data_IF_994001540567
#
_entry.id   IF_994001540567
#
_cell.length_a   1.000
_cell.length_b   1.000
_cell.length_c   1.000
_cell.angle_alpha   90.00
_cell.angle_beta   90.00
_cell.angle_gamma   90.00
#
_symmetry.space_group_name_H-M   'P 1'
#
loop_
_entity.id
_entity.type
_entity.pdbx_description
1 polymer ?
#
# COMPACT_ATOMS: atom_id res chain seq x y z
N UNK A 1 27.88 -26.40 58.73
CA UNK A 1 28.28 -25.85 57.74
C UNK A 1 27.52 -24.97 56.74
N UNK A 2 28.13 -23.92 56.53
CA UNK A 2 27.43 -22.96 55.61
C UNK A 2 28.24 -23.27 54.57
N UNK A 3 27.04 -22.90 53.21
CA UNK A 3 27.47 -23.01 51.48
C UNK A 3 28.55 -21.96 51.42
N UNK A 4 29.76 -22.28 51.38
CA UNK A 4 30.73 -20.98 50.93
C UNK A 4 29.88 -20.02 49.68
N UNK A 5 30.13 -18.87 49.96
CA UNK A 5 29.19 -17.94 49.20
C UNK A 5 29.62 -17.75 47.91
N UNK A 6 31.13 -18.31 47.22
CA UNK A 6 31.64 -18.32 46.11
C UNK A 6 30.62 -19.75 45.35
N UNK A 7 30.12 -21.05 46.06
CA UNK A 7 29.42 -22.09 45.23
C UNK A 7 27.78 -21.69 45.55
N UNK A 8 27.71 -20.71 46.28
CA UNK A 8 26.01 -20.28 45.91
C UNK A 8 25.84 -19.32 44.83
N UNK A 9 26.74 -18.36 44.26
CA UNK A 9 27.30 -17.98 43.47
C UNK A 9 27.24 -18.37 42.03
N UNK A 10 27.65 -19.47 42.20
CA UNK A 10 28.18 -20.28 40.53
C UNK A 10 27.18 -21.38 40.52
N UNK A 11 25.89 -21.76 41.21
CA UNK A 11 24.74 -22.00 41.55
C UNK A 11 23.97 -21.35 40.47
N UNK A 12 23.58 -20.07 41.39
CA UNK A 12 22.80 -19.16 41.03
C UNK A 12 22.98 -18.42 39.35
N UNK A 13 24.04 -18.90 39.14
CA UNK A 13 24.28 -18.39 37.75
C UNK A 13 24.28 -19.69 36.44
N UNK A 14 24.64 -20.91 36.90
CA UNK A 14 24.04 -22.08 36.48
C UNK A 14 22.34 -22.22 36.08
N UNK A 15 21.60 -21.74 37.42
CA UNK A 15 20.40 -21.90 37.26
C UNK A 15 19.72 -20.39 36.17
N UNK A 16 20.45 -19.28 35.96
CA UNK A 16 20.02 -18.18 35.05
C UNK A 16 20.39 -18.86 33.79
N UNK A 17 21.87 -19.27 33.38
CA UNK A 17 21.93 -19.90 31.96
C UNK A 17 20.33 -20.98 31.64
N UNK A 18 20.43 -21.98 32.38
CA UNK A 18 19.61 -23.05 31.92
C UNK A 18 18.14 -22.21 32.26
N UNK A 19 17.82 -21.26 32.47
CA UNK A 19 16.30 -20.31 32.26
C UNK A 19 16.59 -19.60 31.08
N UNK A 20 17.48 -19.16 30.85
CA UNK A 20 17.94 -18.75 30.06
C UNK A 20 17.75 -19.80 28.34
N UNK A 21 18.55 -20.53 28.47
CA UNK A 21 18.08 -21.48 27.26
C UNK A 21 16.89 -21.80 26.97
N UNK A 22 16.60 -22.38 27.84
CA UNK A 22 15.03 -22.89 28.08
C UNK A 22 14.05 -21.28 27.38
N UNK A 23 13.68 -20.40 27.78
CA UNK A 23 13.31 -19.29 27.66
C UNK A 23 13.59 -19.02 25.68
N UNK A 24 14.96 -19.22 25.31
CA UNK A 24 15.33 -19.03 23.90
C UNK A 24 15.08 -20.45 23.22
N UNK A 25 14.93 -21.67 23.31
CA UNK A 25 13.83 -22.52 23.09
C UNK A 25 12.75 -22.35 22.74
N UNK A 26 11.90 -21.80 23.87
CA UNK A 26 10.62 -21.44 23.52
C UNK A 26 10.23 -20.69 22.62
N UNK A 27 11.17 -19.61 22.33
CA UNK A 27 11.54 -18.23 21.59
C UNK A 27 11.43 -18.87 20.04
N UNK A 28 12.59 -19.81 19.96
CA UNK A 28 13.00 -19.88 18.94
C UNK A 28 11.65 -21.11 18.15
N UNK A 29 10.96 -22.07 19.21
CA UNK A 29 10.03 -22.74 18.74
C UNK A 29 8.41 -22.03 18.60
N UNK A 30 8.08 -21.00 18.90
CA UNK A 30 7.42 -20.02 18.96
C UNK A 30 7.40 -19.36 17.45
N UNK A 31 8.35 -18.99 17.31
CA UNK A 31 9.10 -18.37 16.08
C UNK A 31 9.16 -19.19 14.93
N UNK A 32 9.09 -20.44 14.84
CA UNK A 32 9.03 -21.29 13.59
C UNK A 32 7.61 -21.53 13.37
N UNK A 33 6.76 -22.02 14.77
CA UNK A 33 5.18 -21.78 14.71
C UNK A 33 4.97 -20.87 13.29
N UNK A 34 5.12 -19.29 13.88
CA UNK A 34 4.86 -18.27 13.09
C UNK A 34 5.42 -18.02 11.27
N UNK A 35 6.89 -18.70 11.43
CA UNK A 35 7.28 -18.48 10.06
C UNK A 35 6.17 -20.01 9.47
N UNK A 36 6.25 -20.60 9.84
CA UNK A 36 5.22 -21.77 9.14
C UNK A 36 4.00 -21.86 8.64
N UNK A 37 3.08 -21.48 9.70
CA UNK A 37 2.06 -20.84 9.30
C UNK A 37 1.85 -19.60 8.35
N UNK A 38 2.59 -18.56 8.58
CA UNK A 38 2.46 -17.45 7.95
C UNK A 38 3.27 -17.41 6.24
N UNK A 39 4.02 -18.09 6.27
CA UNK A 39 5.43 -18.53 5.19
C UNK A 39 6.43 -17.20 5.43
N UNK A 40 6.57 -16.81 6.46
CA UNK A 40 7.89 -15.41 7.07
C UNK A 40 9.05 -15.46 6.66
N UNK A 41 9.94 -14.87 6.28
CA UNK A 41 11.00 -15.56 6.36
C UNK A 41 11.77 -15.51 7.70
N UNK A 42 12.84 -16.75 7.51
CA UNK A 42 13.81 -16.93 8.36
C UNK A 42 14.45 -16.01 9.46
N UNK A 43 14.99 -14.77 8.51
CA UNK A 43 15.47 -13.76 8.84
C UNK A 43 14.95 -12.90 9.23
N UNK A 44 13.46 -12.52 9.68
CA UNK A 44 12.69 -11.47 10.29
C UNK A 44 12.27 -12.01 11.90
N UNK A 45 12.19 -10.65 12.64
CA UNK A 45 11.94 -10.81 14.22
C UNK A 45 10.69 -11.21 14.57
N UNK A 46 10.65 -11.76 14.88
CA UNK A 46 8.93 -12.54 15.15
C UNK A 46 8.70 -11.55 16.54
N UNK A 47 7.81 -10.80 16.83
CA UNK A 47 7.38 -9.90 18.38
C UNK A 47 5.95 -10.70 18.60
N UNK A 48 5.28 -11.18 19.60
CA UNK A 48 4.70 -11.32 20.23
C UNK A 48 4.26 -10.35 21.50
N UNK A 49 2.82 -9.47 21.05
CA UNK A 49 2.23 -8.09 20.84
C UNK A 49 0.86 -8.55 21.60
N UNK A 50 0.95 -8.25 22.91
CA UNK A 50 -0.48 -8.14 23.67
C UNK A 50 -1.20 -7.24 23.57
N UNK A 51 -2.71 -7.61 23.04
CA UNK A 51 -3.63 -6.82 22.53
C UNK A 51 -4.17 -5.42 24.27
N UNK A 52 -4.95 -4.29 24.18
CA UNK A 52 -5.00 -3.91 24.89
C UNK A 52 -4.21 -3.74 26.63
N UNK A 53 -3.16 -3.29 26.14
CA UNK A 53 -2.24 -3.20 27.38
C UNK A 53 -1.41 -1.14 26.93
N UNK A 54 -2.18 -0.46 27.29
CA UNK A 54 -2.23 0.87 27.70
C UNK A 54 -1.04 1.25 28.42
N UNK A 55 -0.69 0.20 29.76
CA UNK A 55 0.10 0.22 30.93
C UNK A 55 1.53 -0.23 30.49
N UNK A 56 1.69 -0.90 29.05
CA UNK A 56 2.78 -1.06 28.74
C UNK A 56 3.32 0.31 27.67
N UNK A 57 4.98 0.36 27.66
CA UNK A 57 5.56 1.16 27.36
C UNK A 57 5.25 1.42 25.42
N UNK A 58 4.85 2.16 24.78
CA UNK A 58 4.28 2.10 23.37
C UNK A 58 5.58 1.76 22.65
N UNK A 59 5.71 1.11 21.43
CA UNK A 59 6.46 0.08 20.89
C UNK A 59 6.77 0.46 19.77
N UNK A 60 7.84 1.41 19.39
CA UNK A 60 7.98 2.30 18.03
C UNK A 60 9.05 1.32 17.40
N UNK A 61 8.15 0.96 15.65
CA UNK A 61 9.03 0.16 14.73
C UNK A 61 9.17 1.05 13.58
N UNK A 62 11.39 1.43 13.87
CA UNK A 62 11.62 2.40 12.87
C UNK A 62 12.75 1.42 11.92
N UNK A 63 12.95 0.41 12.36
CA UNK A 63 14.24 -0.30 11.46
C UNK A 63 14.15 -2.08 11.09
N UNK A 64 14.30 -2.43 10.60
CA UNK A 64 14.46 -4.14 10.14
C UNK A 64 13.37 -4.78 9.60
N UNK A 65 13.99 -5.94 9.83
CA UNK A 65 12.47 -6.63 9.42
C UNK A 65 11.50 -7.17 10.52
N UNK A 66 10.57 -7.57 10.72
CA UNK A 66 9.48 -7.29 11.97
C UNK A 66 8.40 -7.81 11.47
N UNK A 67 8.02 -8.85 12.30
CA UNK A 67 6.98 -9.69 12.08
C UNK A 67 5.74 -9.33 13.80
N UNK A 68 4.52 -8.94 13.41
CA UNK A 68 4.03 -8.68 14.82
C UNK A 68 2.70 -9.97 14.55
N UNK A 69 2.64 -10.79 16.00
CA UNK A 69 1.83 -11.72 15.94
C UNK A 69 0.93 -11.02 17.17
N UNK A 70 -0.50 -11.69 17.06
CA UNK A 70 -1.04 -11.43 18.33
C UNK A 70 -0.67 -12.19 19.22
N UNK A 71 0.13 -11.70 20.76
CA UNK A 71 0.58 -12.80 21.57
C UNK A 71 -0.29 -13.69 22.08
N UNK A 72 -1.61 -13.58 23.03
CA UNK A 72 -2.50 -14.55 23.08
C UNK A 72 -3.17 -14.95 21.53
N UNK A 73 -3.39 -15.14 20.38
CA UNK A 73 -3.81 -15.81 19.56
C UNK A 73 -2.98 -16.61 18.76
N UNK A 74 -1.68 -15.92 18.50
CA UNK A 74 -1.05 -15.95 17.38
C UNK A 74 -1.30 -15.40 16.01
N UNK A 75 -2.35 -14.78 15.64
CA UNK A 75 -2.54 -14.01 14.49
C UNK A 75 -1.94 -13.11 14.05
N UNK A 76 -1.73 -13.24 12.65
CA UNK A 76 -0.75 -11.97 12.11
C UNK A 76 -1.32 -10.87 12.26
N UNK A 77 -0.58 -9.99 12.66
CA UNK A 77 -1.09 -8.52 13.34
C UNK A 77 -0.27 -7.53 11.39
N UNK A 78 1.18 -7.66 11.84
CA UNK A 78 1.78 -6.91 10.29
C UNK A 78 3.07 -7.70 10.22
N UNK A 79 3.66 -7.08 9.06
CA UNK A 79 5.02 -7.26 8.57
C UNK A 79 5.84 -6.30 8.18
N UNK A 80 6.56 -5.46 8.81
CA UNK A 80 7.34 -4.87 8.59
C UNK A 80 9.02 -4.74 7.73
N UNK A 81 9.03 -4.38 6.64
CA UNK A 81 10.72 -4.45 6.04
C UNK A 81 10.94 -3.13 5.65
N UNK A 82 11.98 -2.90 6.30
CA UNK A 82 12.93 -1.52 5.93
C UNK A 82 13.83 -1.80 5.17
N UNK A 83 13.95 -0.97 4.01
CA UNK A 83 15.16 -1.12 2.76
C UNK A 83 16.20 -0.60 3.80
N UNK A 84 17.41 -1.47 3.30
CA UNK A 84 18.74 -1.03 3.75
C UNK A 84 19.29 -0.48 2.89
N UNK A 85 20.11 0.81 2.94
CA UNK A 85 21.76 1.09 2.44
C UNK A 85 22.65 0.62 2.35
N UNK A 86 22.59 -1.06 1.40
CA UNK A 86 23.54 -2.35 1.62
C UNK A 86 23.81 -2.63 0.10
N UNK A 87 25.01 -2.63 -0.36
CA UNK A 87 25.97 -3.22 -1.82
C UNK A 87 24.52 -4.61 -2.16
N UNK A 88 24.21 -5.46 -1.51
CA UNK A 88 23.47 -6.33 -1.71
C UNK A 88 22.48 -5.97 -1.99
N UNK A 89 21.39 -5.21 -1.34
CA UNK A 89 20.10 -4.83 -1.93
C UNK A 89 19.87 -3.60 -2.86
N UNK A 90 21.23 -3.20 -3.36
CA UNK A 90 21.22 -2.14 -4.78
C UNK A 90 19.74 -2.27 -5.64
N UNK A 91 19.75 -3.72 -6.31
CA UNK A 91 18.82 -3.86 -7.18
C UNK A 91 17.30 -3.97 -6.48
N UNK A 92 17.43 -4.36 -5.31
CA UNK A 92 15.94 -4.02 -4.44
C UNK A 92 15.38 -2.60 -4.19
N UNK A 93 16.17 -1.72 -4.01
CA UNK A 93 16.33 0.12 -4.05
C UNK A 93 16.00 0.50 -5.18
N UNK A 94 16.71 0.04 -6.51
CA UNK A 94 16.45 0.83 -7.58
C UNK A 94 14.91 0.25 -7.73
N UNK A 95 14.52 -1.20 -7.48
CA UNK A 95 13.03 -1.45 -8.01
C UNK A 95 12.10 -0.75 -7.66
N UNK A 96 12.42 -0.81 -5.90
CA UNK A 96 11.44 0.11 -4.86
C UNK A 96 11.63 1.79 -5.65
N UNK A 97 12.73 2.41 -5.82
CA UNK A 97 12.59 3.75 -6.09
C UNK A 97 11.60 4.42 -7.96
N UNK A 98 12.14 3.20 -8.34
CA UNK A 98 11.70 3.07 -9.56
C UNK A 98 9.70 2.88 -9.64
N UNK A 99 9.31 1.77 -8.79
CA UNK A 99 7.97 1.53 -8.18
C UNK A 99 7.11 2.75 -7.97
N UNK A 100 7.83 3.62 -6.33
CA UNK A 100 7.18 4.32 -5.95
C UNK A 100 6.94 5.78 -6.53
N UNK A 101 8.00 6.38 -7.79
CA UNK A 101 7.84 7.46 -8.44
C UNK A 101 6.75 7.05 -9.46
N UNK A 102 6.66 5.92 -10.08
CA UNK A 102 5.79 5.59 -11.26
C UNK A 102 4.66 5.96 -10.21
N UNK A 103 4.41 4.76 -9.73
CA UNK A 103 2.94 5.50 -8.48
C UNK A 103 2.75 6.78 -8.22
N UNK A 104 3.32 7.01 -8.00
CA UNK A 104 3.54 9.05 -7.06
C UNK A 104 2.88 9.42 -8.26
N UNK A 105 3.52 9.56 -9.86
CA UNK A 105 2.98 10.26 -11.15
C UNK A 105 1.77 9.34 -11.48
N UNK A 106 1.84 8.46 -11.27
CA UNK A 106 0.08 7.60 -11.69
C UNK A 106 -0.97 8.22 -10.77
N UNK A 107 -0.65 8.27 -9.64
CA UNK A 107 -1.93 8.49 -8.70
C UNK A 107 -1.78 9.91 -9.24
N UNK A 108 -1.06 11.35 -9.07
CA UNK A 108 -1.11 12.17 -9.32
C UNK A 108 -1.91 12.85 -10.66
N UNK A 109 -2.03 11.71 -11.58
CA UNK A 109 -3.09 11.97 -12.92
C UNK A 109 -4.57 11.56 -12.65
N UNK A 110 -4.74 11.23 -11.37
CA UNK A 110 -6.01 10.74 -10.73
C UNK A 110 -6.75 12.08 -10.13
N UNK A 111 -7.95 11.87 -9.71
CA UNK A 111 -8.51 12.99 -8.64
C UNK A 111 -8.39 12.59 -7.74
N UNK A 112 -8.14 13.89 -6.31
CA UNK A 112 -8.32 13.50 -5.00
C UNK A 112 -9.09 12.90 -4.62
N UNK A 113 -9.44 11.88 -3.63
CA UNK A 113 -10.15 11.36 -3.12
C UNK A 113 -10.57 12.23 -1.89
N UNK A 114 -11.68 12.99 -2.14
CA UNK A 114 -12.11 13.57 -0.84
C UNK A 114 -13.27 12.91 -0.32
N UNK A 115 -13.87 11.35 -0.53
CA UNK A 115 -14.58 10.72 0.61
C UNK A 115 -14.14 9.60 1.65
N UNK A 116 -12.96 9.94 1.86
CA UNK A 116 -12.28 8.82 3.14
C UNK A 116 -13.15 9.30 3.98
N UNK A 117 -13.95 8.47 4.45
CA UNK A 117 -14.23 8.43 6.31
C UNK A 117 -13.69 8.95 6.78
N UNK A 118 -12.51 7.81 6.92
CA UNK A 118 -11.33 8.17 8.13
C UNK A 118 -10.72 9.79 8.90
N UNK A 119 -10.66 9.96 6.74
CA UNK A 119 -9.88 11.28 6.53
C UNK A 119 -11.02 12.25 7.28
N UNK A 120 -11.86 11.92 6.96
CA UNK A 120 -13.20 13.31 7.09
C UNK A 120 -13.77 13.13 8.25
N UNK A 121 -13.61 12.33 9.25
CA UNK A 121 -14.13 12.45 10.65
C UNK A 121 -12.67 13.06 11.28
N UNK A 122 -11.75 13.50 10.85
CA UNK A 122 -10.62 14.49 11.55
C UNK A 122 -11.32 15.94 10.96
N UNK A 123 -12.41 16.15 10.63
CA UNK A 123 -13.03 17.45 10.32
C UNK A 123 -11.72 18.45 9.85
N UNK A 124 -11.75 19.62 11.04
CA UNK A 124 -10.64 20.75 10.33
C UNK A 124 -9.40 20.54 10.79
N UNK A 125 -8.89 19.11 11.38
CA UNK A 125 -7.62 18.63 11.65
C UNK A 125 -7.31 17.83 10.04
N UNK A 126 -8.16 17.85 9.31
CA UNK A 126 -7.83 16.90 8.03
C UNK A 126 -6.68 17.70 7.27
N UNK A 127 -5.91 16.63 7.27
CA UNK A 127 -4.34 16.80 6.08
C UNK A 127 -3.95 15.81 5.21
N UNK A 128 -3.14 16.37 4.19
CA UNK A 128 -2.53 16.00 3.34
C UNK A 128 -3.67 15.48 2.33
N UNK A 129 -3.24 14.24 1.71
CA UNK A 129 -3.94 13.97 -0.09
C UNK A 129 -3.85 12.66 -0.28
N UNK A 130 -4.84 12.07 -1.01
CA UNK A 130 -5.25 10.44 -1.38
C UNK A 130 -5.47 10.31 -3.16
N UNK A 131 -4.87 9.44 -3.41
CA UNK A 131 -4.96 9.39 -5.01
C UNK A 131 -5.02 7.79 -5.20
N UNK A 132 -6.84 7.70 -5.19
CA UNK A 132 -6.70 5.81 -5.30
C UNK A 132 -7.05 6.28 -7.42
N UNK A 133 -6.34 5.02 -7.30
CA UNK A 133 -5.81 4.25 -9.01
C UNK A 133 -6.51 2.97 -8.57
N UNK A 134 -6.67 2.41 -10.24
CA UNK A 134 -7.26 0.47 -10.60
C UNK A 134 -8.62 0.73 -10.78
N UNK A 135 -9.65 -0.68 -10.16
CA UNK A 135 -10.59 -1.10 -10.21
C UNK A 135 -11.31 -0.47 -8.98
N UNK A 136 -12.66 0.09 -9.15
CA UNK A 136 -13.31 0.56 -8.02
C UNK A 136 -15.20 0.40 -8.72
N UNK A 137 -15.95 0.55 -7.26
CA UNK A 137 -17.61 0.00 -7.59
C UNK A 137 -17.52 1.19 -8.84
N UNK A 138 -18.90 0.93 -9.57
CA UNK A 138 -19.26 2.09 -10.61
C UNK A 138 -19.94 3.25 -9.87
N UNK A 139 -19.55 4.68 -10.31
CA UNK A 139 -20.31 5.54 -9.84
C UNK A 139 -21.36 6.69 -10.89
N UNK A 140 -20.82 5.79 -12.37
CA UNK A 140 -21.52 6.47 -13.59
C UNK A 140 -22.97 5.33 -13.42
N UNK A 141 -23.70 6.51 -14.18
CA UNK A 141 -25.33 6.22 -13.89
C UNK A 141 -25.56 4.76 -15.09
N UNK A 142 -25.87 3.64 -14.11
CA UNK A 142 -26.08 2.16 -14.72
C UNK A 142 -24.54 1.69 -14.77
N UNK A 143 -23.98 2.26 -14.43
CA UNK A 143 -22.34 1.40 -14.42
C UNK A 143 -22.04 0.58 -12.70
N UNK A 144 -21.73 -0.61 -13.18
CA UNK A 144 -21.61 -1.31 -11.32
C UNK A 144 -20.01 -1.05 -10.81
N UNK A 145 -19.04 -1.44 -11.73
CA UNK A 145 -18.31 -0.87 -11.47
C UNK A 145 -17.16 -0.41 -12.69
N UNK A 146 -15.88 0.35 -12.41
CA UNK A 146 -15.40 1.09 -13.37
C UNK A 146 -13.79 1.56 -13.06
N UNK A 147 -12.69 2.26 -13.51
CA UNK A 147 -11.71 2.75 -13.36
C UNK A 147 -11.97 4.54 -12.51
N UNK A 148 -10.95 4.47 -11.87
CA UNK A 148 -10.84 5.61 -11.05
C UNK A 148 -10.30 7.23 -12.25
N UNK A 149 -11.34 8.03 -12.28
CA UNK A 149 -11.68 8.74 -13.61
C UNK A 149 -9.57 10.05 -13.04
N UNK A 150 -9.45 10.30 -14.11
CA UNK A 150 -8.31 11.41 -14.61
C UNK A 150 -8.81 12.94 -13.88
N UNK A 151 -7.76 13.27 -13.14
CA UNK A 151 -8.35 14.86 -12.70
C UNK A 151 -8.43 16.21 -13.38
N UNK A 152 -8.64 17.07 -13.15
CA UNK A 152 -9.00 18.37 -14.43
C UNK A 152 -7.51 18.78 -15.27
N UNK A 153 -6.93 18.58 -14.35
CA UNK A 153 -5.59 18.66 -15.26
C UNK A 153 -5.20 18.11 -15.75
N UNK A 154 -5.30 17.25 -16.03
CA UNK A 154 -4.97 15.49 -16.97
C UNK A 154 -5.86 15.51 -17.58
N UNK A 155 -6.95 15.34 -17.56
CA UNK A 155 -7.99 15.13 -18.53
C UNK A 155 -8.43 16.29 -19.14
N UNK A 156 -7.48 17.44 -19.07
CA UNK A 156 -7.51 18.61 -20.23
C UNK A 156 -7.03 18.79 -21.09
N UNK A 157 -5.40 18.22 -20.86
CA UNK A 157 -4.12 18.45 -21.44
C UNK A 157 -4.42 16.61 -22.51
N UNK A 158 -3.63 16.67 -23.28
CA UNK A 158 -3.36 15.55 -24.63
C UNK A 158 -2.41 14.86 -23.83
N UNK A 159 -1.00 16.09 -23.73
CA UNK A 159 -0.20 14.85 -23.37
C UNK A 159 0.17 14.40 -21.88
N UNK A 160 -0.42 14.95 -21.16
CA UNK A 160 -0.64 14.21 -19.41
C UNK A 160 -1.13 12.98 -19.54
N UNK A 161 -2.53 13.40 -20.68
CA UNK A 161 -3.44 11.51 -20.74
C UNK A 161 -2.18 10.81 -21.86
N UNK A 162 -1.38 11.39 -22.43
CA UNK A 162 -0.45 10.05 -23.56
C UNK A 162 0.52 9.71 -22.09
N UNK A 163 1.07 10.71 -21.38
CA UNK A 163 2.00 10.40 -20.11
C UNK A 163 0.99 8.80 -19.20
N UNK A 164 -0.06 9.63 -18.54
CA UNK A 164 -0.71 8.20 -17.87
C UNK A 164 -0.92 6.96 -18.49
N UNK A 165 -1.01 6.83 -19.81
CA UNK A 165 -1.17 6.09 -20.72
C UNK A 165 0.27 4.59 -20.69
N UNK A 166 1.07 5.78 -20.85
CA UNK A 166 2.76 4.99 -20.71
C UNK A 166 2.81 4.65 -19.18
N UNK A 167 2.51 4.99 -18.40
CA UNK A 167 2.35 4.98 -17.26
C UNK A 167 2.04 3.79 -16.82
N UNK A 168 0.55 3.47 -16.81
CA UNK A 168 -0.49 2.31 -16.98
C UNK A 168 -0.04 1.17 -17.66
N UNK A 169 0.92 0.90 -18.94
CA UNK A 169 1.80 0.28 -19.44
C UNK A 169 2.19 -0.68 -18.39
N UNK A 170 3.03 0.37 -17.38
CA UNK A 170 4.44 -0.19 -16.75
C UNK A 170 4.10 -1.18 -15.43
N UNK A 171 2.48 -0.56 -15.17
CA UNK A 171 1.75 -1.08 -13.67
C UNK A 171 1.71 -2.12 -13.40
N UNK A 172 1.75 -3.30 -14.46
CA UNK A 172 1.75 -4.89 -14.75
C UNK A 172 2.64 -5.20 -14.11
N UNK A 173 3.82 -5.08 -14.64
CA UNK A 173 5.15 -4.59 -14.26
C UNK A 173 5.60 -4.35 -12.27
N UNK A 174 5.02 -3.42 -11.82
CA UNK A 174 4.68 -2.88 -10.53
C UNK A 174 4.03 -3.95 -9.74
N UNK A 175 3.34 -4.12 -10.23
CA UNK A 175 2.15 -5.33 -9.32
C UNK A 175 2.85 -6.27 -9.55
N UNK A 176 3.53 -7.25 -9.90
CA UNK A 176 4.54 -7.52 -10.09
C UNK A 176 5.47 -7.97 -8.72
N UNK A 177 6.24 -6.92 -9.19
CA UNK A 177 6.90 -6.13 -7.86
C UNK A 177 6.89 -6.57 -6.85
N UNK A 178 5.78 -5.53 -6.60
CA UNK A 178 4.37 -5.93 -5.27
C UNK A 178 4.09 -6.79 -5.06
N UNK A 179 3.78 -7.47 -5.70
CA UNK A 179 3.32 -8.95 -5.30
C UNK A 179 4.67 -10.00 -5.02
N UNK A 180 5.13 -10.15 -5.52
CA UNK A 180 6.75 -10.53 -5.13
C UNK A 180 7.11 -9.74 -3.66
N UNK A 181 7.05 -8.83 -3.38
CA UNK A 181 7.66 -8.62 -1.57
C UNK A 181 6.50 -9.28 -1.08
N UNK A 182 5.31 -8.96 -1.59
CA UNK A 182 4.18 -9.45 -0.40
C UNK A 182 3.97 -11.30 -0.07
N UNK A 183 4.58 -12.05 -1.29
CA UNK A 183 4.57 -13.16 -1.02
C UNK A 183 5.92 -13.67 -0.12
N UNK A 184 7.27 -13.06 -0.14
CA UNK A 184 8.24 -12.66 0.75
C UNK A 184 8.24 -12.31 1.91
N UNK A 185 7.27 -11.10 2.19
CA UNK A 185 7.10 -11.10 3.66
C UNK A 185 6.01 -11.86 4.44
N UNK A 186 4.84 -12.13 3.89
CA UNK A 186 3.80 -12.95 4.52
C UNK A 186 2.96 -13.93 3.11
N UNK A 187 4.07 -15.13 3.25
CA UNK A 187 3.05 -15.66 1.95
C UNK A 187 1.87 -16.14 2.37
N UNK A 188 1.56 -16.68 3.28
CA UNK A 188 -0.16 -16.95 3.56
C UNK A 188 -1.19 -15.78 3.18
N UNK A 189 -0.49 -14.95 3.08
CA UNK A 189 -1.68 -13.63 2.95
C UNK A 189 -1.44 -12.88 1.70
N UNK A 190 -0.11 -13.46 0.99
CA UNK A 190 -0.67 -13.22 -0.43
C UNK A 190 -1.10 -14.24 -1.20
N UNK A 191 -1.39 -15.10 -1.00
CA UNK A 191 -1.90 -16.37 -1.41
C UNK A 191 -3.87 -15.86 -1.48
N UNK A 192 -3.97 -15.59 -0.02
CA UNK A 192 -5.60 -15.27 0.13
C UNK A 192 -5.93 -14.31 -0.58
N UNK A 193 -4.96 -12.94 -0.73
CA UNK A 193 -5.55 -12.05 -1.38
C UNK A 193 -5.42 -12.55 -2.98
N UNK A 194 -4.28 -13.07 -3.57
CA UNK A 194 -4.40 -13.97 -5.30
C UNK A 194 -5.80 -14.43 -5.14
N UNK A 195 -5.88 -15.89 -4.68
CA UNK A 195 -6.96 -16.26 -4.59
C UNK A 195 -8.59 -15.16 -5.11
N UNK A 196 -8.56 -14.19 -4.11
CA UNK A 196 -9.73 -13.17 -3.93
C UNK A 196 -9.88 -12.69 -5.37
N UNK A 197 -8.21 -12.18 -5.33
CA UNK A 197 -7.99 -11.15 -6.89
C UNK A 197 -8.26 -12.20 -8.15
N UNK A 198 -7.95 -13.17 -8.09
CA UNK A 198 -8.17 -14.22 -9.20
C UNK A 198 -10.05 -14.46 -9.73
N UNK A 199 -10.45 -14.95 -8.14
CA UNK A 199 -12.20 -15.28 -8.17
C UNK A 199 -13.20 -14.43 -8.71
N UNK A 200 -12.71 -13.25 -8.24
CA UNK A 200 -13.31 -11.78 -9.44
C UNK A 200 -12.71 -11.14 -9.78
N UNK A 201 -11.53 -11.40 -10.58
CA UNK A 201 -10.89 -11.06 -12.00
C UNK A 201 -10.88 -9.70 -11.78
N UNK A 202 -10.06 -9.20 -10.43
CA UNK A 202 -9.47 -7.81 -10.56
C UNK A 202 -8.44 -7.38 -10.30
N UNK A 203 -8.06 -6.37 -10.82
CA UNK A 203 -6.78 -6.37 -10.64
C UNK A 203 -6.40 -4.39 -10.91
N UNK A 204 -5.44 -4.00 -9.89
CA UNK A 204 -5.49 -2.34 -9.71
C UNK A 204 -4.34 -1.95 -10.63
N UNK A 205 -3.67 -3.42 -11.76
CA UNK A 205 -2.72 -2.94 -12.33
C UNK A 205 -2.94 -2.51 -14.06
N UNK A 206 -4.65 -3.69 -13.94
CA UNK A 206 -5.31 -4.00 -15.67
C UNK A 206 -5.84 -2.65 -15.96
N UNK A 207 -5.96 -2.36 -17.35
CA UNK A 207 -7.00 -1.36 -17.99
C UNK A 207 -7.66 -1.49 -18.07
N UNK A 208 -8.26 -2.97 -17.69
CA UNK A 208 -9.49 -3.82 -17.74
C UNK A 208 -9.56 -3.98 -16.36
N UNK A 209 -10.95 -3.40 -16.11
CA UNK A 209 -11.38 -3.38 -14.58
C UNK A 209 -11.51 -4.87 -14.31
N UNK A 210 -12.57 -5.65 -15.39
CA UNK A 210 -12.98 -7.66 -14.87
C UNK A 210 -11.75 -7.90 -15.96
N UNK A 211 -10.52 -8.09 -15.17
CA UNK A 211 -9.56 -8.86 -16.06
C UNK A 211 -9.92 -10.37 -15.81
N UNK A 212 -10.77 -11.65 -16.03
CA UNK A 212 -10.61 -12.79 -15.77
C UNK A 212 -9.58 -13.80 -16.31
N UNK A 213 -8.42 -12.73 -16.66
CA UNK A 213 -6.83 -13.53 -17.42
C UNK A 213 -5.77 -13.10 -16.32
N UNK A 214 -5.95 -12.05 -15.73
CA UNK A 214 -5.33 -11.13 -14.42
C UNK A 214 -5.01 -12.28 -13.76
N UNK A 215 -3.63 -12.92 -13.54
CA UNK A 215 -3.57 -14.76 -12.37
C UNK A 215 -2.58 -13.71 -11.93
N UNK A 216 -1.97 -12.57 -11.62
CA UNK A 216 -1.12 -12.30 -10.25
C UNK A 216 -1.31 -11.30 -9.62
N UNK A 217 -2.29 -10.39 -9.65
CA UNK A 217 -2.61 -9.62 -8.77
C UNK A 217 -3.42 -9.50 -7.57
N UNK A 218 -2.45 -8.87 -6.50
CA UNK A 218 -3.06 -8.83 -5.06
C UNK A 218 -4.33 -7.88 -4.89
N UNK A 219 -4.80 -7.28 -5.41
CA UNK A 219 -5.25 -6.28 -5.31
C UNK A 219 -6.45 -5.35 -6.50
N UNK A 220 -7.62 -4.40 -6.08
CA UNK A 220 -8.60 -4.39 -6.76
C UNK A 220 -8.32 -3.03 -7.13
N UNK A 221 -7.58 -2.59 -6.26
CA UNK A 221 -6.78 -0.90 -6.23
C UNK A 221 -5.78 -0.56 -5.63
N UNK A 222 -5.48 0.58 -6.10
CA UNK A 222 -4.37 1.18 -4.94
C UNK A 222 -4.57 2.60 -4.82
N UNK A 223 -3.79 2.99 -3.42
CA UNK A 223 -4.74 3.82 -3.18
C UNK A 223 -2.76 4.82 -2.53
N UNK A 224 -2.87 5.87 -2.86
CA UNK A 224 -0.96 7.29 -2.61
C UNK A 224 -1.65 7.71 -1.89
N UNK A 225 -1.13 8.16 -0.82
CA UNK A 225 -1.05 9.11 0.22
C UNK A 225 0.45 10.30 0.22
N UNK A 226 -0.14 11.46 -0.32
CA UNK A 226 1.10 12.17 -0.01
C UNK A 226 0.89 12.91 1.13
N UNK A 227 1.63 14.03 1.66
CA UNK A 227 2.22 15.46 2.37
C UNK A 227 2.07 14.53 3.95
N UNK A 228 1.07 15.80 4.47
CA UNK A 228 0.94 15.26 6.15
C UNK A 228 -0.49 14.76 6.28
N UNK A 229 -0.48 13.43 5.45
CA UNK A 229 -1.73 12.63 5.17
C UNK A 229 -1.99 11.81 6.41
N UNK A 230 -2.99 12.28 7.54
CA UNK A 230 -3.67 11.48 8.42
C UNK A 230 -5.28 10.88 8.38
N UNK A 231 -5.31 10.17 8.98
CA UNK A 231 -6.65 9.60 9.17
C UNK A 231 -6.96 9.48 10.84
N UNK A 232 -8.46 9.47 11.35
CA UNK A 232 -8.72 8.94 12.04
C UNK A 232 -8.66 7.05 12.92
N UNK A 233 -9.18 6.89 13.51
CA UNK A 233 -8.77 5.31 13.87
C UNK A 233 -9.83 4.42 13.04
N UNK A 234 -9.08 3.67 12.61
CA UNK A 234 -10.77 3.02 12.21
C UNK A 234 -10.20 1.43 11.64
N UNK A 235 -11.00 0.42 10.90
CA UNK A 235 -10.98 -0.56 10.55
C UNK A 235 -11.12 -0.49 8.93
N UNK A 236 -10.67 -0.96 7.85
CA UNK A 236 -10.84 -0.95 6.74
C UNK A 236 -11.89 -2.01 6.24
N UNK A 237 -13.16 -1.84 5.50
CA UNK A 237 -14.02 -2.63 5.49
C UNK A 237 -13.19 -3.80 4.00
N UNK A 238 -12.77 -3.76 3.57
CA UNK A 238 -11.97 -4.37 2.46
C UNK A 238 -12.56 -5.68 2.32
N UNK A 239 -12.42 -6.64 1.42
CA UNK A 239 -12.53 -7.78 1.26
C UNK A 239 -11.80 -8.58 1.27
N UNK A 240 -10.18 -8.27 0.97
CA UNK A 240 -8.80 -8.59 1.61
C UNK A 240 -8.22 -8.29 3.00
N UNK A 241 -8.22 -9.50 3.99
CA UNK A 241 -7.83 -9.63 4.98
C UNK A 241 -6.18 -8.66 5.78
N UNK A 242 -5.82 -8.95 4.38
CA UNK A 242 -4.85 -7.45 4.78
C UNK A 242 -4.20 -6.17 3.30
N UNK A 243 -3.79 -5.50 3.59
CA UNK A 243 -3.29 -5.01 2.33
C UNK A 243 -1.77 -4.74 2.30
N UNK A 244 -0.64 -4.46 1.40
CA UNK A 244 0.55 -4.00 1.46
C UNK A 244 0.12 -2.65 1.01
N UNK A 245 1.99 -1.92 1.59
CA UNK A 245 1.68 -0.89 1.34
C UNK A 245 3.27 -0.65 1.42
N UNK A 246 3.89 0.50 0.71
CA UNK A 246 5.12 1.63 -0.08
C UNK A 246 5.39 2.75 1.23
N UNK A 247 5.43 2.68 1.56
CA UNK A 247 6.25 3.85 2.16
C UNK A 247 7.50 4.68 2.48
N UNK A 248 7.85 5.81 2.02
CA UNK A 248 9.35 6.54 2.00
C UNK A 248 8.96 8.03 1.85
N UNK A 249 9.93 8.86 2.14
CA UNK A 249 9.89 10.13 2.21
C UNK A 249 10.60 9.98 0.35
N UNK A 250 9.75 11.75 0.26
CA UNK A 250 10.17 11.38 -1.34
C UNK A 250 9.95 13.40 -1.70
N UNK A 251 11.00 13.50 -2.59
CA UNK A 251 10.91 14.65 -3.66
C UNK A 251 9.57 14.83 -4.05
N UNK A 252 8.63 15.94 -3.59
CA UNK A 252 7.61 16.24 -3.68
C UNK A 252 7.05 16.46 -5.34
N UNK A 253 8.28 17.36 -6.16
CA UNK A 253 8.11 17.74 -7.47
C UNK A 253 8.35 16.67 -8.40
N UNK A 254 10.01 15.78 -8.15
CA UNK A 254 10.51 14.95 -9.09
C UNK A 254 9.50 13.44 -8.66
N UNK A 255 9.44 12.96 -7.29
CA UNK A 255 9.08 11.90 -7.14
C UNK A 255 10.15 11.35 -6.72
N UNK A 256 11.50 11.14 -6.51
CA UNK A 256 12.92 10.55 -6.39
C UNK A 256 12.50 10.37 -4.68
N UNK A 257 12.79 9.02 -4.50
CA UNK A 257 13.00 8.66 -3.27
C UNK A 257 14.64 9.17 -2.46
N UNK A 258 14.11 9.76 -0.84
CA UNK A 258 14.69 10.49 -0.11
C UNK A 258 15.15 9.31 0.52
N UNK A 259 16.51 8.92 0.73
CA UNK A 259 17.23 8.15 1.79
C UNK A 259 18.06 9.70 2.82
N UNK A 260 17.61 9.67 3.87
CA UNK A 260 17.84 10.79 4.95
C UNK A 260 19.41 10.50 5.60
N UNK A 261 19.94 9.14 5.40
CA UNK A 261 21.31 8.74 5.92
C UNK A 261 21.95 8.98 4.98
N UNK A 262 21.91 8.77 3.80
CA UNK A 262 22.98 9.03 2.54
C UNK A 262 23.90 10.20 2.02
N UNK A 263 23.31 11.60 3.14
CA UNK A 263 24.08 12.62 3.32
C UNK A 263 24.06 12.95 4.41
N UNK A 264 26.10 12.93 4.05
CA UNK A 264 26.35 13.87 5.58
C UNK A 264 25.93 15.21 5.81
N UNK A 265 25.27 16.02 5.06
CA UNK A 265 24.87 17.28 5.86
C UNK A 265 23.16 16.79 5.97
N UNK A 266 22.56 17.53 7.03
CA UNK A 266 21.57 17.58 7.46
C UNK A 266 20.60 18.32 6.46
N UNK A 267 19.08 17.81 5.93
CA UNK A 267 18.64 18.50 4.69
C UNK A 267 17.57 19.51 5.10
N UNK A 268 17.68 20.33 4.45
CA UNK A 268 16.92 21.53 4.83
C UNK A 268 15.55 21.80 6.14
N UNK A 269 14.90 21.10 5.56
CA UNK A 269 13.89 20.10 5.92
C UNK A 269 13.64 18.49 6.08
N UNK A 270 12.63 18.06 7.20
CA UNK A 270 12.30 17.16 7.86
C UNK A 270 10.85 17.10 7.90
N UNK A 271 10.32 15.51 8.35
CA UNK A 271 8.98 15.33 8.81
C UNK A 271 8.96 14.83 10.10
N UNK A 272 8.32 15.26 11.27
CA UNK A 272 7.90 14.85 12.07
C UNK A 272 6.50 14.74 12.38
N UNK A 273 6.83 13.19 13.51
CA UNK A 273 5.11 12.87 13.45
C UNK A 273 4.15 12.04 12.54
N UNK A 274 4.92 11.40 11.58
CA UNK A 274 4.80 10.52 10.50
C UNK A 274 4.86 9.08 11.07
N UNK A 275 3.42 8.36 11.53
CA UNK A 275 3.50 7.27 12.02
C UNK A 275 1.85 6.42 11.86
N UNK A 276 2.46 5.36 11.35
CA UNK A 276 1.12 4.67 11.41
C UNK A 276 1.22 3.59 12.93
N UNK A 277 -0.10 3.76 13.37
CA UNK A 277 -0.61 3.08 14.51
C UNK A 277 -1.40 2.11 14.25
N UNK A 278 -0.70 1.25 15.00
CA UNK A 278 -1.86 -0.12 15.50
C UNK A 278 -2.34 -0.37 16.82
N UNK A 279 -3.36 1.04 17.38
CA UNK A 279 -3.87 1.16 18.50
C UNK A 279 -3.81 -0.10 19.12
N UNK A 280 -4.86 -1.03 18.84
CA UNK A 280 -5.09 -1.97 19.63
C UNK A 280 -3.50 -2.91 20.25
N UNK A 281 -2.79 -2.29 20.08
CA UNK A 281 -1.15 -3.65 20.45
C UNK A 281 -0.33 -2.29 21.07
N UNK A 282 -0.53 -0.91 21.12
CA UNK A 282 0.23 0.10 21.74
C UNK A 282 1.29 0.24 20.93
N UNK A 283 1.43 -0.18 19.51
CA UNK A 283 2.50 -0.17 18.33
C UNK A 283 2.54 0.54 16.90
N UNK A 284 3.88 1.60 17.00
CA UNK A 284 3.51 2.17 16.29
C UNK A 284 5.02 2.27 15.10
N UNK A 285 4.26 2.34 13.88
CA UNK A 285 5.64 2.19 12.90
C UNK A 285 6.05 3.64 12.25
N UNK A 286 7.09 4.49 12.14
CA UNK A 286 7.93 5.59 11.63
C UNK A 286 7.47 5.50 10.36
N UNK A 287 6.71 6.38 9.57
CA UNK A 287 6.93 6.20 8.00
C UNK A 287 8.15 6.76 7.56
N UNK A 288 8.10 8.09 8.01
CA UNK A 288 8.79 9.20 7.09
C UNK A 288 10.30 9.15 7.32
N UNK A 289 11.18 7.90 7.64
CA UNK A 289 12.66 8.15 8.16
C UNK A 289 13.38 7.38 6.62
N UNK A 290 12.71 6.34 6.66
CA UNK A 290 13.45 4.85 5.77
C UNK A 290 12.25 4.38 5.13
N UNK A 291 12.48 4.13 3.18
CA UNK A 291 11.91 3.04 2.82
C UNK A 291 11.36 1.92 3.46
N UNK A 292 10.22 1.60 3.27
CA UNK A 292 9.41 0.57 3.88
C UNK A 292 8.55 -0.30 2.92
N UNK A 293 8.32 -1.56 3.13
CA UNK A 293 7.18 -2.01 2.86
C UNK A 293 6.23 -2.56 4.24
N UNK A 294 5.35 -2.42 4.41
CA UNK A 294 4.63 -2.51 5.25
C UNK A 294 3.59 -3.73 4.60
N UNK A 295 2.86 -4.82 5.04
CA UNK A 295 2.09 -5.55 5.07
C UNK A 295 1.19 -5.41 6.53
N UNK A 296 0.01 -5.47 6.60
CA UNK A 296 -0.79 -5.48 7.52
C UNK A 296 -2.52 -6.22 7.62
N UNK A 297 -3.06 -6.29 8.47
CA UNK A 297 -4.39 -7.14 8.92
C UNK A 297 -5.19 -5.55 8.64
N UNK A 298 -6.14 -5.67 7.72
CA UNK A 298 -6.92 -4.69 7.53
C UNK A 298 -8.19 -4.30 8.66
N UNK A 299 -8.09 -5.58 9.10
CA UNK A 299 -9.10 -5.70 10.09
C UNK A 299 -9.08 -5.38 11.73
N UNK A 300 -7.04 -4.88 11.86
CA UNK A 300 -7.03 -4.16 12.93
C UNK A 300 -7.01 -2.84 13.15
N UNK A 301 -7.46 -2.10 14.31
CA UNK A 301 -7.65 -0.57 14.50
C UNK A 301 -6.37 -0.52 14.61
N UNK A 302 -6.23 1.02 13.30
CA UNK A 302 -5.52 1.43 12.90
C UNK A 302 -5.45 2.74 12.20
N UNK A 303 -4.70 3.36 12.28
CA UNK A 303 -4.54 4.80 11.94
C UNK A 303 -3.22 5.69 11.48
N UNK A 304 -2.93 6.34 11.06
CA UNK A 304 -2.00 7.64 10.38
C UNK A 304 -1.77 8.85 10.95
N UNK A 305 -0.98 9.14 11.94
CA UNK A 305 -0.93 10.57 13.05
C UNK A 305 -0.96 11.54 12.15
N UNK A 306 -1.06 13.10 12.64
CA UNK A 306 -0.68 14.11 11.84
C UNK A 306 0.84 14.01 11.97
N UNK A 307 1.55 14.79 11.32
CA UNK A 307 2.62 14.92 10.75
C UNK A 307 3.28 16.38 10.58
N UNK A 308 3.89 16.92 11.09
CA UNK A 308 4.74 17.95 10.45
C UNK A 308 5.86 18.44 9.57
N UNK A 309 6.10 18.70 9.04
CA UNK A 309 6.53 19.54 8.00
C UNK A 309 7.85 20.66 8.47
N UNK A 310 8.98 20.60 8.56
CA UNK A 310 9.95 21.64 9.83
C UNK A 310 10.71 21.95 8.39
N UNK A 311 11.42 22.82 9.02
CA UNK A 311 12.51 23.71 8.59
C UNK A 311 13.95 23.04 9.83
N UNK A 312 15.08 23.10 9.52
CA UNK A 312 16.22 23.26 10.30
C UNK A 312 16.11 23.83 11.37
N UNK A 313 15.60 25.29 11.63
CA UNK A 313 15.08 25.76 12.83
C UNK A 313 13.78 25.01 13.65
N UNK A 314 13.35 24.38 13.40
CA UNK A 314 12.11 23.62 13.82
C UNK A 314 10.78 23.79 13.60
N UNK A 315 10.62 25.30 12.76
CA UNK A 315 9.32 26.30 12.11
C UNK A 315 8.87 25.17 11.31
N UNK A 316 7.02 25.41 11.75
CA UNK A 316 6.11 24.25 10.55
C UNK A 316 6.71 25.44 9.12
N UNK A 317 6.42 24.54 7.77
CA UNK A 317 6.51 24.86 6.42
C UNK A 317 5.78 24.18 5.92
N UNK A 318 5.20 24.71 4.81
CA UNK A 318 4.22 23.55 4.06
C UNK A 318 4.76 22.90 3.67
N UNK A 319 4.62 21.30 2.75
CA UNK A 319 5.21 20.53 2.31
C UNK A 319 5.51 21.10 0.75
N UNK A 320 4.78 21.61 0.17
CA UNK A 320 5.00 22.23 -1.22
C UNK A 320 6.45 23.32 -1.08
N UNK A 321 5.98 24.17 -0.22
CA UNK A 321 7.74 25.04 0.12
C UNK A 321 8.79 24.08 0.59
N UNK A 322 8.66 23.50 1.30
CA UNK A 322 9.95 22.07 1.36
C UNK A 322 10.76 21.10 -0.06
N UNK A 323 9.84 21.00 -0.96
CA UNK A 323 9.58 20.12 -1.97
C UNK A 323 9.71 18.75 -1.40
N UNK A 324 9.26 18.34 0.21
CA UNK A 324 9.05 17.30 0.25
C UNK A 324 7.96 16.62 0.86
N UNK A 325 7.72 15.34 0.49
CA UNK A 325 6.46 14.62 1.29
C UNK A 325 6.83 12.73 1.17
N UNK A 326 5.85 12.80 2.49
CA UNK A 326 5.67 11.72 2.95
C UNK A 326 5.01 10.89 1.56
N UNK A 327 5.58 10.04 0.90
CA UNK A 327 4.55 8.71 0.28
C UNK A 327 4.13 7.60 0.79
N UNK A 328 2.83 7.35 0.91
CA UNK A 328 2.10 6.00 1.07
C UNK A 328 1.38 5.51 0.49
N UNK A 329 1.65 4.31 0.33
CA UNK A 329 0.78 3.54 -0.80
C UNK A 329 -0.36 2.25 -0.01
N UNK A 330 -1.09 1.74 -0.61
CA UNK A 330 -2.23 0.50 0.17
C UNK A 330 -2.48 -0.04 -1.22
N UNK A 331 -2.54 -1.16 -1.34
CA UNK A 331 -2.92 -2.27 -2.46
C UNK A 331 -4.03 -2.69 -1.40
N UNK A 332 -5.36 -3.31 -2.06
CA UNK A 332 -5.79 -4.01 -1.25
C UNK A 332 -7.08 -4.66 -2.21
N UNK A 333 -8.02 -5.80 -1.54
CA UNK A 333 -8.66 -5.82 -2.68
C UNK A 333 -10.76 -5.27 -1.78
N UNK A 334 -10.98 -4.27 -2.30
CA UNK A 334 -12.18 -3.10 -1.92
C UNK A 334 -13.38 -3.81 -2.17
N UNK A 335 -14.14 -3.97 -0.57
CA UNK A 335 -14.98 -4.63 -0.25
C UNK A 335 -16.44 -4.47 -1.50
N UNK A 336 -16.36 -3.03 -1.55
CA UNK A 336 -17.22 -2.34 -2.27
C UNK A 336 -17.46 -2.93 -3.75
N UNK A 337 -16.16 -3.01 -4.78
CA UNK A 337 -15.75 -3.75 -5.77
C UNK A 337 -16.22 -5.49 -5.72
N UNK A 338 -15.91 -6.12 -4.47
CA UNK A 338 -16.57 -7.50 -4.94
C UNK A 338 -17.95 -7.60 -5.05
N UNK A 339 -18.47 -6.71 -3.79
CA UNK A 339 -20.24 -6.63 -3.61
C UNK A 339 -20.88 -6.43 -4.64
N UNK A 340 -19.87 -5.24 -5.64
CA UNK A 340 -20.41 -4.98 -7.24
C UNK A 340 -20.49 -6.18 -7.83
N UNK A 341 -19.51 -6.59 -7.83
CA UNK A 341 -19.40 -7.76 -8.44
C UNK A 341 -20.20 -9.21 -8.70
N UNK A 342 -20.52 -9.49 -7.39
CA UNK A 342 -21.09 -10.28 -7.14
C UNK A 342 -22.76 -10.39 -7.41
N UNK A 343 -22.88 -9.43 -7.08
CA UNK A 343 -24.39 -8.57 -7.80
C UNK A 343 -24.86 -8.26 -9.39
N UNK A 344 -23.53 -8.66 -9.93
CA UNK A 344 -23.82 -8.05 -11.42
C UNK A 344 -23.54 -10.24 -11.59
N UNK A 345 -22.76 -10.84 -11.09
CA UNK A 345 -22.70 -11.99 -11.53
C UNK A 345 -24.61 -12.70 -11.41
N UNK A 346 -24.85 -12.40 -10.58
CA UNK A 346 -26.51 -12.81 -9.84
C UNK A 346 -27.75 -12.53 -11.23
N UNK A 347 -27.08 -11.17 -11.21
CA UNK A 347 -27.92 -10.80 -12.34
C UNK A 347 -27.35 -11.34 -13.27
N UNK A 348 -26.81 -12.01 -13.98
CA UNK A 348 -26.27 -12.78 -15.30
C UNK A 348 -26.52 -14.33 -15.02
N UNK A 349 -26.87 -14.60 -14.30
CA UNK A 349 -27.12 -15.85 -13.64
C UNK A 349 -28.46 -16.35 -15.06
N UNK A 350 -28.29 -17.42 -15.57
CA UNK A 350 -29.11 -17.87 -16.85
C UNK A 350 -29.24 -17.69 -17.96
N UNK A 351 -28.26 -16.33 -18.13
CA UNK A 351 -27.80 -15.62 -19.54
C UNK A 351 -26.75 -16.51 -19.93
N UNK A 352 -27.23 -16.70 -21.57
CA UNK A 352 -25.79 -17.53 -22.50
C UNK A 352 -24.27 -16.18 -22.43
N UNK A 353 -23.27 -17.03 -22.54
CA UNK A 353 -21.61 -16.51 -22.43
C UNK A 353 -21.68 -15.03 -23.16
N UNK A 354 -22.67 -15.12 -24.69
CA UNK A 354 -22.58 -13.73 -25.37
C UNK A 354 -23.09 -12.87 -24.70
N UNK A 355 -24.21 -13.04 -23.82
CA UNK A 355 -25.21 -12.02 -23.09
C UNK A 355 -24.41 -11.47 -21.93
N UNK A 356 -23.94 -12.29 -21.48
CA UNK A 356 -22.65 -11.92 -20.34
C UNK A 356 -21.74 -11.58 -20.68
N UNK A 357 -21.16 -11.42 -21.81
CA UNK A 357 -20.21 -10.25 -22.23
C UNK A 357 -20.98 -8.68 -22.73
N UNK A 358 -22.00 -9.03 -23.37
CA UNK A 358 -22.76 -7.69 -23.28
C UNK A 358 -23.17 -6.83 -22.16
N UNK A 359 -23.78 -8.01 -21.31
CA UNK A 359 -23.80 -7.29 -20.06
C UNK A 359 -22.79 -6.72 -19.52
N UNK A 360 -21.76 -7.15 -19.33
CA UNK A 360 -20.20 -6.68 -18.80
C UNK A 360 -19.73 -5.61 -19.52
N UNK A 361 -19.98 -5.48 -20.86
CA UNK A 361 -19.84 -4.62 -21.78
C UNK A 361 -20.22 -2.77 -20.92
N UNK A 362 -22.10 -3.41 -21.38
CA UNK A 362 -22.70 -2.17 -20.23
C UNK A 362 -22.66 -2.08 -18.86
N UNK A 363 -22.05 -2.57 -18.04
CA UNK A 363 -21.89 -2.48 -16.67
C UNK A 363 -20.74 -2.10 -16.21
N UNK A 364 -19.72 -2.23 -16.97
CA UNK A 364 -18.43 -2.19 -16.78
C UNK A 364 -17.80 -0.46 -17.68
N UNK A 365 -17.01 0.01 -17.05
CA UNK A 365 -16.00 1.05 -17.36
C UNK A 365 -14.40 1.02 -17.12
N UNK A 366 -14.07 0.47 -18.25
CA UNK A 366 -12.74 0.54 -18.76
C UNK A 366 -12.01 1.43 -18.69
N UNK A 367 -10.83 1.46 -18.36
CA UNK A 367 -9.63 2.47 -18.38
C UNK A 367 -9.81 3.35 -19.94
N UNK A 368 -9.55 1.90 -20.98
CA UNK A 368 -9.80 2.84 -22.23
C UNK A 368 -10.92 3.26 -22.57
N UNK A 369 -12.49 2.97 -22.19
CA UNK A 369 -13.48 3.61 -22.25
C UNK A 369 -13.83 5.21 -21.57
N UNK A 370 -12.90 5.51 -20.26
CA UNK A 370 -12.39 7.04 -19.51
C UNK A 370 -11.75 7.52 -20.52
N UNK A 371 -10.77 7.09 -21.13
CA UNK A 371 -10.09 7.78 -22.07
C UNK A 371 -10.77 8.32 -23.58
N UNK A 372 -11.23 7.21 -24.23
CA UNK A 372 -12.02 7.88 -24.80
C UNK A 372 -12.95 9.23 -25.01
N UNK A 373 -13.42 8.75 -24.24
CA UNK A 373 -14.38 9.83 -23.57
C UNK A 373 -14.18 11.03 -23.76
N UNK A 374 -12.97 11.25 -22.70
CA UNK A 374 -12.05 12.70 -22.86
C UNK A 374 -11.85 13.12 -23.84
N UNK A 375 -11.17 12.11 -24.90
CA UNK A 375 -10.55 12.46 -26.09
C UNK A 375 -11.92 12.73 -27.59
N UNK A 376 -13.32 12.67 -27.57
CA UNK A 376 -13.92 12.73 -27.50
C UNK A 376 -14.28 14.21 -27.34
N UNK A 377 -14.03 14.42 -25.69
CA UNK A 377 -14.47 16.02 -24.96
C UNK A 377 -13.82 16.84 -25.83
N UNK A 378 -12.61 16.24 -25.97
CA UNK A 378 -11.54 17.42 -26.40
C UNK A 378 -11.51 17.83 -27.92
N UNK A 379 -11.75 16.92 -28.91
CA UNK A 379 -12.59 16.85 -29.77
C UNK A 379 -13.29 18.20 -30.14
N UNK A 380 -14.67 18.05 -29.38
CA UNK A 380 -15.16 18.82 -29.80
C UNK A 380 -15.48 20.28 -29.80
N UNK A 381 -13.99 20.43 -28.68
CA UNK A 381 -13.58 21.45 -28.00
C UNK A 381 -12.43 22.07 -28.73
N UNK A 382 -12.25 21.67 -29.71
CA UNK A 382 -11.67 22.21 -30.71
C UNK A 382 -10.06 22.15 -29.53
N UNK A 383 -9.68 21.32 -28.92
CA UNK A 383 -8.57 21.34 -28.29
C UNK A 383 -7.62 20.18 -28.64
N UNK A 384 -7.99 19.08 -29.38
CA UNK A 384 -7.36 17.66 -29.41
C UNK A 384 -6.86 18.23 -31.14
N UNK A 385 -5.48 17.52 -31.24
CA UNK A 385 -4.30 17.58 -32.64
C UNK A 385 -4.52 16.24 -33.00
N UNK A 386 -4.94 16.06 -34.36
CA UNK A 386 -4.93 14.77 -34.72
C UNK A 386 -4.00 14.02 -34.60
N UNK A 387 -2.84 14.07 -34.53
CA UNK A 387 -1.69 13.70 -34.75
C UNK A 387 -1.50 13.35 -33.36
N UNK A 388 -1.89 13.79 -32.25
CA UNK A 388 -1.90 13.53 -30.66
C UNK A 388 -2.85 12.65 -30.33
N UNK A 389 -3.80 12.66 -30.96
CA UNK A 389 -5.65 11.60 -31.11
C UNK A 389 -4.91 10.10 -31.48
N UNK A 390 -4.16 10.31 -32.61
CA UNK A 390 -3.57 8.74 -33.61
C UNK A 390 -2.55 8.19 -32.43
N UNK A 391 -2.01 8.83 -31.79
CA UNK A 391 -0.68 8.64 -30.82
C UNK A 391 -1.60 8.00 -29.85
N UNK A 392 -2.67 8.88 -29.00
CA UNK A 392 -3.17 8.35 -27.51
C UNK A 392 -4.03 6.53 -28.05
N UNK A 393 -4.82 6.52 -29.53
CA UNK A 393 -5.34 5.58 -29.68
C UNK A 393 -4.31 4.35 -29.97
N UNK A 394 -3.51 4.37 -30.27
CA UNK A 394 -1.98 3.71 -31.19
C UNK A 394 -1.81 3.05 -29.29
N UNK A 395 -1.65 4.08 -28.60
CA UNK A 395 -1.28 3.62 -27.05
C UNK A 395 -2.57 3.14 -26.17
N UNK A 396 -3.79 3.19 -26.09
CA UNK A 396 -4.69 2.25 -25.54
C UNK A 396 -4.43 1.36 -26.47
N UNK A 397 -4.55 0.65 -27.66
CA UNK A 397 -4.87 -0.66 -28.62
C UNK A 397 -3.33 -1.37 -28.03
N UNK A 398 -2.22 -0.87 -27.82
CA UNK A 398 -1.27 -1.43 -27.21
C UNK A 398 -1.20 -1.92 -25.78
N UNK A 399 -1.99 -1.03 -25.11
CA UNK A 399 -3.09 -1.44 -23.11
C UNK A 399 -3.78 -2.93 -23.62
N UNK A 400 -4.47 -3.07 -24.76
CA UNK A 400 -5.04 -4.60 -24.72
C UNK A 400 -4.34 -6.03 -24.68
N UNK A 401 -3.30 -5.89 -25.23
CA UNK A 401 -2.55 -6.89 -24.81
C UNK A 401 -2.04 -7.12 -23.61
N UNK A 402 -2.65 -6.44 -22.76
CA UNK A 402 -2.48 -6.89 -21.30
C UNK A 402 -3.50 -6.73 -20.08
#
# INVERSE_FOLDING_TARGET
>A
MGKNPSQLASLARKQAEKRQEKKDLHADFRRSIVQDQHGAPTTAKVLHVLPNRPDLKERIISYGHVILVDGETGEFIASIFTLHNNDNNQNLRDQFDWATKLLYHHGLARNKCTINKAAEALGQAKSGEMYPIGSRGGTDKGKSAGAYVLNTNTRSDPHLIMQDIQRMKLLPTIDKFISKLFANLVFSQFKANLELGQQYGVSWASPKVLNTSSKSSVGSNLVITRDEFANELHEDPDASGCAIGLFCLMERDSGNVIYPNDSDTPPPFHIEGAYFHLDKYNTKIRLSHLPKVVVWNTKTLHHSSHSQTLNVFGERVTPEDANLTNFGSSVQISKTIVDRIKGMNKKAAGMSDKMKETFKKQHVKDYAEEITSRLTELKTAKKLDPLIEAQIKAGLKSLEQY
#
